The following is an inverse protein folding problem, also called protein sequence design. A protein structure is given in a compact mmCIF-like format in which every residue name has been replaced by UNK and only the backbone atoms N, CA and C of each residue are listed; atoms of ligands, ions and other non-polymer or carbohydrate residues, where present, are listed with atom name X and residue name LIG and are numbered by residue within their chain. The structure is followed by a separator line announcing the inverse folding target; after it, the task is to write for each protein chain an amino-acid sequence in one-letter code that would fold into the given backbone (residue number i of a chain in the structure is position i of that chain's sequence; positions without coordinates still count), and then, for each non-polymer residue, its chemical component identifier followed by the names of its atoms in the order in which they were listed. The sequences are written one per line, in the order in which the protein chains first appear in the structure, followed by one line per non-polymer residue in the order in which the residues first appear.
data_IF_310033067335
#
_entry.id   IF_310033067335
#
_cell.length_a   1.000
_cell.length_b   1.000
_cell.length_c   1.000
_cell.angle_alpha   90.00
_cell.angle_beta   90.00
_cell.angle_gamma   90.00
#
_symmetry.space_group_name_H-M   'P 1'
#
loop_
_entity.id
_entity.type
_entity.pdbx_description
1 polymer ?
#
# COMPACT_ATOMS: atom_id res chain seq x y z
N UNK A 1 20.60 -5.60 -1.73
CA UNK A 1 19.82 -5.16 -0.35
C UNK A 1 19.08 -3.81 -0.57
N UNK A 2 17.94 -3.82 0.12
CA UNK A 2 16.76 -2.69 -0.31
C UNK A 2 16.92 -1.53 0.35
N UNK A 3 16.91 -0.26 -0.46
CA UNK A 3 16.73 0.69 0.27
C UNK A 3 15.18 1.43 0.51
N UNK A 4 14.97 1.40 1.78
CA UNK A 4 13.61 2.52 1.68
C UNK A 4 13.89 3.31 1.21
N UNK A 5 13.02 3.75 0.55
CA UNK A 5 13.05 5.62 0.39
C UNK A 5 12.39 6.10 1.44
N UNK A 6 12.99 7.46 2.20
CA UNK A 6 12.88 8.42 3.04
C UNK A 6 11.30 8.89 2.15
N UNK A 7 10.34 8.43 3.39
CA UNK A 7 9.01 8.53 2.93
C UNK A 7 8.09 7.62 2.53
N UNK A 8 8.05 6.46 2.49
CA UNK A 8 7.50 5.10 1.57
C UNK A 8 6.06 4.79 3.09
N UNK A 9 6.24 5.24 3.93
CA UNK A 9 5.33 5.24 4.55
C UNK A 9 4.05 5.52 4.90
N UNK A 10 2.59 4.79 4.46
CA UNK A 10 1.43 5.24 4.40
C UNK A 10 0.60 4.88 5.68
N UNK A 11 0.50 5.49 6.65
CA UNK A 11 -0.08 4.77 7.81
C UNK A 11 -1.87 4.58 7.57
N UNK A 12 -2.05 3.53 7.71
CA UNK A 12 -3.79 2.68 7.86
C UNK A 12 -4.27 3.34 9.16
N UNK A 13 -3.52 3.13 9.97
CA UNK A 13 -4.30 3.23 11.84
C UNK A 13 -3.26 3.01 12.49
N UNK A 14 -3.42 2.73 14.07
CA UNK A 14 -2.51 3.04 14.93
C UNK A 14 -1.46 1.71 14.81
N UNK A 15 -1.81 0.41 14.42
CA UNK A 15 -0.45 -0.39 14.58
C UNK A 15 -0.52 -0.83 13.06
N UNK A 16 -1.15 -0.42 12.01
CA UNK A 16 -0.92 -0.93 10.77
C UNK A 16 -0.97 0.25 9.66
N UNK A 17 0.58 -0.12 8.89
CA UNK A 17 1.07 0.46 8.07
C UNK A 17 1.10 0.09 6.75
N UNK A 18 1.03 0.94 5.50
CA UNK A 18 1.49 0.28 4.17
C UNK A 18 3.28 1.04 3.91
N UNK A 19 4.21 0.09 3.25
CA UNK A 19 4.90 0.36 3.14
C UNK A 19 5.44 0.30 1.46
N UNK A 20 5.86 1.19 0.88
CA UNK A 20 5.93 0.95 -0.26
C UNK A 20 7.91 0.58 -0.61
N UNK A 21 8.01 -0.75 -1.21
CA UNK A 21 9.74 -0.95 -1.39
C UNK A 21 9.48 -0.57 -2.73
N UNK A 22 10.71 -0.08 -3.12
CA UNK A 22 11.93 -0.07 -4.34
C UNK A 22 12.37 -0.92 -4.53
N UNK A 23 12.90 -1.68 -5.52
CA UNK A 23 13.80 -2.46 -5.37
C UNK A 23 14.80 -2.02 -6.79
N UNK A 24 16.25 -2.02 -6.07
CA UNK A 24 17.05 -1.56 -7.35
C UNK A 24 17.11 -2.64 -8.46
N UNK A 25 16.48 -3.79 -8.47
CA UNK A 25 15.77 -4.70 -9.41
C UNK A 25 15.20 -4.16 -10.76
N UNK A 26 15.46 -3.86 -11.70
CA UNK A 26 14.37 -3.52 -13.08
C UNK A 26 12.92 -3.21 -12.84
N UNK A 27 12.41 -4.72 -12.24
CA UNK A 27 11.04 -5.69 -12.42
C UNK A 27 9.94 -5.01 -12.34
N UNK A 28 10.14 -4.94 -10.78
CA UNK A 28 8.66 -4.90 -9.67
C UNK A 28 9.05 -3.70 -8.66
N UNK A 29 8.51 -3.47 -7.87
CA UNK A 29 7.91 -2.11 -6.93
C UNK A 29 6.99 -3.26 -5.67
N UNK A 30 7.39 -3.07 -4.85
CA UNK A 30 5.68 -3.66 -3.75
C UNK A 30 5.11 -2.73 -2.91
N UNK A 31 4.33 -3.06 -2.53
CA UNK A 31 3.48 -2.21 -1.84
C UNK A 31 3.00 -3.27 -0.32
N UNK A 32 3.62 -3.68 0.89
CA UNK A 32 3.72 -4.23 1.66
C UNK A 32 2.92 -3.69 3.04
N UNK A 33 2.12 -4.32 3.50
CA UNK A 33 0.75 -4.09 4.78
C UNK A 33 1.59 -5.19 6.00
N UNK A 34 1.83 -3.83 6.57
CA UNK A 34 2.09 -4.42 8.05
C UNK A 34 1.08 -4.53 9.28
N UNK A 35 0.94 -5.21 10.00
CA UNK A 35 0.48 -5.05 11.53
C UNK A 35 1.29 -5.73 12.61
N UNK A 36 1.87 -4.34 13.07
CA UNK A 36 2.41 -4.53 14.57
C UNK A 36 3.98 -4.95 14.02
N UNK A 37 4.63 -4.49 13.32
CA UNK A 37 6.06 -4.71 12.39
C UNK A 37 5.62 -6.07 11.96
N UNK A 38 4.69 -7.16 12.07
CA UNK A 38 4.62 -8.01 11.13
C UNK A 38 4.10 -7.82 9.93
N UNK A 39 4.77 -8.44 8.64
CA UNK A 39 4.11 -8.51 7.45
C UNK A 39 3.21 -9.26 7.18
N UNK A 40 2.11 -8.70 6.97
CA UNK A 40 0.85 -9.10 6.35
C UNK A 40 0.31 -9.62 5.42
N UNK A 41 0.86 -8.96 4.27
CA UNK A 41 0.74 -9.11 2.78
C UNK A 41 1.34 -8.20 1.93
N UNK A 42 1.53 -8.21 0.92
CA UNK A 42 2.16 -7.82 -0.24
C UNK A 42 1.70 -7.53 -1.37
N UNK A 43 1.89 -6.32 -2.24
CA UNK A 43 1.14 -6.17 -3.85
C UNK A 43 2.44 -6.11 -4.61
N UNK A 44 2.90 -6.47 -5.69
CA UNK A 44 3.62 -5.94 -6.73
C UNK A 44 2.99 -5.73 -7.96
N UNK A 45 3.76 -4.94 -8.38
CA UNK A 45 3.85 -3.52 -9.82
C UNK A 45 4.72 -3.66 -10.24
N UNK A 46 4.50 -3.56 -11.46
CA UNK A 46 5.55 -3.10 -12.92
C UNK A 46 5.88 -1.99 -12.45
N UNK A 47 7.03 -1.54 -13.67
CA UNK A 47 7.79 -0.14 -13.53
C UNK A 47 6.40 0.90 -13.94
N UNK A 48 5.43 0.81 -14.76
CA UNK A 48 4.64 1.05 -15.58
C UNK A 48 3.54 1.44 -14.48
N UNK A 49 3.09 0.96 -13.31
CA UNK A 49 2.21 1.11 -12.50
C UNK A 49 2.89 2.06 -10.61
N UNK A 50 4.10 2.00 -11.04
CA UNK A 50 4.79 2.59 -10.21
C UNK A 50 4.64 3.82 -9.66
N UNK A 51 4.84 5.03 -11.21
CA UNK A 51 4.72 5.85 -10.80
C UNK A 51 3.26 6.66 -10.12
N UNK A 52 2.07 6.10 -10.29
CA UNK A 52 0.72 6.34 -9.69
C UNK A 52 1.22 5.96 -8.69
N UNK A 53 1.63 5.08 -8.15
CA UNK A 53 0.95 5.00 -6.55
C UNK A 53 2.70 5.61 -5.84
N UNK A 54 4.06 6.01 -6.38
CA UNK A 54 4.71 6.96 -5.57
C UNK A 54 4.41 8.20 -5.63
N UNK A 55 3.54 9.23 -6.40
CA UNK A 55 2.84 10.14 -5.89
C UNK A 55 2.09 10.17 -5.28
N UNK A 56 1.45 9.20 -5.08
CA UNK A 56 -0.36 8.93 -4.28
C UNK A 56 -0.29 8.76 -2.19
N UNK A 57 1.30 8.67 -2.74
CA UNK A 57 2.22 7.94 -0.53
C UNK A 57 1.46 8.89 0.25
N UNK A 58 1.29 10.04 -0.26
CA UNK A 58 1.54 11.03 0.56
C UNK A 58 0.47 10.98 1.85
N UNK A 59 -0.92 10.37 1.28
CA UNK A 59 -1.92 10.56 2.38
C UNK A 59 -2.66 8.85 1.86
N UNK A 60 -3.08 8.35 2.92
CA UNK A 60 -3.63 7.16 2.95
C UNK A 60 -4.97 7.24 2.11
N UNK A 61 -6.01 8.39 1.82
CA UNK A 61 -6.76 8.55 1.25
C UNK A 61 -6.45 8.95 -0.43
N UNK A 62 -5.20 9.33 -0.60
CA UNK A 62 -4.74 9.22 -2.11
C UNK A 62 -4.50 8.24 -2.45
N UNK A 63 -3.88 7.28 -1.81
CA UNK A 63 -3.39 6.22 -1.77
C UNK A 63 -4.28 4.95 -2.18
N UNK A 64 -5.20 4.99 -1.91
CA UNK A 64 -6.30 3.77 -1.55
C UNK A 64 -7.57 4.48 -2.81
N UNK A 65 -6.98 5.91 -2.92
CA UNK A 65 -8.07 6.38 -4.42
C UNK A 65 -6.77 5.79 -5.84
N UNK A 66 -5.70 5.89 -5.67
CA UNK A 66 -4.66 5.60 -7.01
C UNK A 66 -4.76 3.67 -7.05
N UNK A 67 -5.02 3.20 -6.13
CA UNK A 67 -4.68 1.91 -6.11
C UNK A 67 -6.27 1.35 -6.87
N UNK A 68 -7.23 1.97 -6.30
CA UNK A 68 -8.68 1.36 -7.21
C UNK A 68 -8.72 2.05 -8.43
N UNK A 69 -8.09 2.99 -8.96
CA UNK A 69 -8.23 3.78 -10.39
C UNK A 69 -7.21 2.53 -11.21
N UNK A 70 -5.65 2.06 -10.26
CA UNK A 70 -5.21 1.33 -11.29
C UNK A 70 -5.85 -0.03 -11.19
N UNK A 71 -6.33 -0.55 -10.32
CA UNK A 71 -7.43 -1.74 -10.01
C UNK A 71 -8.43 -1.76 -11.49
N UNK A 72 -9.25 -0.82 -11.51
CA UNK A 72 -10.16 -0.61 -12.61
C UNK A 72 -9.45 -0.42 -14.00
N UNK A 73 -8.48 -0.19 -14.00
CA UNK A 73 -7.27 -0.39 -15.58
C UNK A 73 -6.84 -1.44 -15.55
N UNK A 74 -6.17 -1.94 -14.79
CA UNK A 74 -5.53 -3.43 -15.33
C UNK A 74 -6.86 -5.04 -14.38
N UNK A 75 -7.40 -4.80 -14.10
CA UNK A 75 -8.33 -5.60 -13.51
C UNK A 75 -8.15 -6.39 -12.80
N UNK A 76 -6.88 -6.15 -12.13
CA UNK A 76 -6.40 -7.32 -11.21
C UNK A 76 -6.81 -7.86 -9.71
N UNK A 77 -7.05 -9.17 -9.77
CA UNK A 77 -8.03 -9.63 -8.84
C UNK A 77 -6.95 -9.45 -7.47
N UNK A 78 -5.83 -10.01 -7.58
CA UNK A 78 -4.76 -9.99 -6.45
C UNK A 78 -4.78 -8.43 -6.14
N UNK A 79 -4.81 -7.51 -6.41
CA UNK A 79 -4.96 -6.06 -6.38
C UNK A 79 -6.16 -5.82 -5.58
N UNK A 80 -7.36 -6.21 -6.37
CA UNK A 80 -8.67 -5.75 -5.69
C UNK A 80 -8.53 -6.68 -4.14
N UNK A 81 -8.17 -8.09 -4.18
CA UNK A 81 -8.08 -8.64 -2.61
C UNK A 81 -7.36 -8.02 -1.65
N UNK A 82 -6.13 -6.74 -2.01
CA UNK A 82 -4.90 -6.45 -1.30
C UNK A 82 -5.82 -5.11 -0.93
N UNK A 83 -6.62 -4.66 -2.17
CA UNK A 83 -7.09 -3.25 -1.57
C UNK A 83 -8.17 -3.51 -0.48
N UNK A 84 -9.33 -4.62 -0.66
CA UNK A 84 -10.03 -4.87 0.36
C UNK A 84 -9.46 -5.50 1.52
N UNK A 85 -8.65 -5.68 1.78
CA UNK A 85 -7.77 -5.99 2.86
C UNK A 85 -7.11 -4.81 3.84
N UNK A 86 -6.98 -3.74 2.98
CA UNK A 86 -6.17 -2.43 3.16
C UNK A 86 -7.31 -2.21 4.16
N UNK A 87 -8.73 -2.25 3.43
CA UNK A 87 -9.68 -1.03 4.25
C UNK A 87 -10.78 -2.15 5.17
N UNK A 88 -10.78 -3.17 5.26
CA UNK A 88 -10.90 -3.97 6.23
C UNK A 88 -10.19 -3.64 7.75
N UNK A 89 -8.22 -2.99 7.56
CA UNK A 89 -7.78 -2.42 8.81
C UNK A 89 -8.76 -0.73 9.09
N UNK A 90 -8.53 0.17 8.08
CA UNK A 90 -9.06 1.09 8.36
C UNK A 90 -10.70 1.38 8.95
N UNK A 91 -11.94 0.30 8.88
CA UNK A 91 -12.81 -0.11 9.15
C UNK A 91 -13.27 0.17 10.53
N UNK A 92 -12.20 -0.96 11.53
CA UNK A 92 -12.30 -1.58 11.95
C UNK A 92 -11.91 -0.94 13.15
N UNK A 93 -13.32 -0.57 14.53
CA UNK A 93 -13.21 0.58 15.40
C UNK A 93 -12.67 0.36 16.21
N UNK A 94 -11.84 -0.49 16.54
CA UNK A 94 -11.11 -1.26 17.56
C UNK A 94 -9.65 -0.12 17.44
N UNK A 95 -9.61 -0.03 16.19
CA UNK A 95 -7.78 0.72 15.47
C UNK A 95 -8.07 2.34 15.48
N UNK A 96 -9.00 3.05 15.64
CA UNK A 96 -9.30 4.34 15.59
C UNK A 96 -8.71 5.04 17.05
N UNK A 97 -8.05 6.18 16.55
CA UNK A 97 -7.71 6.81 17.49
C UNK A 97 -9.25 7.23 18.34
N UNK A 98 -9.35 6.92 19.52
CA UNK A 98 -10.61 8.08 20.75
C UNK A 98 -9.97 9.01 20.38
N UNK A 99 -11.47 9.50 19.97
CA UNK A 99 -11.86 11.00 19.59
C UNK A 99 -12.13 11.47 21.00
#
# INVERSE_FOLDING_TARGET
MFKPLENSITPVNRAVFLKFIENDAPFYSKLELYDNDDLVSDCSFKPQERSQIKENLSSFESLMNALKELNNEINSVHLGKFIELIESYNENPQNRPFT
#
